data_IF_459990740948
#
_entry.id   IF_459990740948
#
_cell.length_a   1.000
_cell.length_b   1.000
_cell.length_c   1.000
_cell.angle_alpha   90.00
_cell.angle_beta   90.00
_cell.angle_gamma   90.00
#
_symmetry.space_group_name_H-M   'P 1'
#
loop_
_entity.id
_entity.type
_entity.pdbx_description
1 polymer ?
#
# COMPACT_ATOMS: atom_id res chain seq x y z
N UNK A 1 -4.20 -20.23 28.89
CA UNK A 1 -4.69 -20.90 28.00
C UNK A 1 -4.61 -20.02 26.94
N UNK A 2 -3.65 -19.51 26.08
CA UNK A 2 -3.38 -18.60 24.93
C UNK A 2 -4.29 -18.83 23.89
N UNK A 3 -5.52 -17.34 24.46
CA UNK A 3 -6.77 -17.22 23.44
C UNK A 3 -6.35 -17.07 22.12
N UNK A 4 -6.95 -17.84 20.87
CA UNK A 4 -6.96 -17.41 19.79
C UNK A 4 -7.46 -16.06 19.35
N UNK A 5 -6.67 -15.46 18.62
CA UNK A 5 -6.66 -13.97 18.11
C UNK A 5 -7.54 -14.43 17.74
N UNK A 6 -8.75 -13.08 17.54
CA UNK A 6 -9.79 -12.78 17.33
C UNK A 6 -9.53 -12.86 15.46
N UNK A 7 -10.11 -13.67 14.07
CA UNK A 7 -9.90 -14.11 13.20
C UNK A 7 -9.78 -12.36 12.30
N UNK A 8 -10.80 -11.36 12.57
CA UNK A 8 -10.51 -10.19 12.05
C UNK A 8 -9.14 -9.34 12.27
N UNK A 9 -8.21 -9.91 13.65
CA UNK A 9 -7.36 -9.09 13.56
C UNK A 9 -6.30 -10.12 12.63
N UNK A 10 -6.06 -10.94 12.16
CA UNK A 10 -5.31 -11.57 11.28
C UNK A 10 -5.68 -11.61 10.14
N UNK A 11 -6.72 -11.21 9.53
CA UNK A 11 -7.33 -10.57 8.34
C UNK A 11 -6.26 -8.81 8.34
N UNK A 12 -6.31 -8.03 9.35
CA UNK A 12 -5.94 -6.48 9.58
C UNK A 12 -4.37 -6.86 9.08
N UNK A 13 -3.92 -7.83 9.94
CA UNK A 13 -2.35 -8.12 10.15
C UNK A 13 -2.10 -8.30 8.89
N UNK A 14 -2.53 -9.14 7.55
CA UNK A 14 -2.59 -9.90 6.42
C UNK A 14 -2.54 -8.68 5.52
N UNK A 15 -3.22 -7.87 6.06
CA UNK A 15 -3.77 -6.44 4.93
C UNK A 15 -2.60 -5.68 4.86
N UNK A 16 -1.91 -5.11 6.24
CA UNK A 16 -0.71 -4.41 6.37
C UNK A 16 -0.07 -4.90 5.73
N UNK A 17 0.54 -6.23 6.05
CA UNK A 17 1.75 -6.97 5.65
C UNK A 17 2.15 -6.98 4.01
N UNK A 18 0.79 -7.42 3.44
CA UNK A 18 0.47 -6.96 2.11
C UNK A 18 0.64 -5.57 1.11
N UNK A 19 0.44 -4.67 2.65
CA UNK A 19 0.34 -3.33 2.04
C UNK A 19 2.42 -2.69 2.21
N UNK A 20 2.34 -3.21 3.08
CA UNK A 20 3.87 -2.68 3.10
C UNK A 20 4.97 -3.26 1.91
N UNK A 21 4.45 -4.66 1.63
CA UNK A 21 5.07 -5.85 0.69
C UNK A 21 4.83 -5.00 -0.73
N UNK A 22 3.67 -4.31 -1.09
CA UNK A 22 3.34 -3.79 -2.49
C UNK A 22 4.34 -2.22 -1.97
N UNK A 23 4.52 -1.13 -1.01
CA UNK A 23 4.91 -0.10 -0.84
C UNK A 23 6.51 -0.43 -1.11
N UNK A 24 7.55 -1.97 -0.90
CA UNK A 24 8.56 -1.93 -1.66
C UNK A 24 8.53 -2.59 -2.61
N UNK A 25 7.50 -2.77 -3.13
CA UNK A 25 7.75 -3.25 -4.54
C UNK A 25 7.53 -2.18 -5.32
N UNK A 26 6.88 -1.07 -5.60
CA UNK A 26 6.39 0.01 -5.47
C UNK A 26 8.38 1.00 -5.49
N UNK A 27 8.72 1.12 -4.51
CA UNK A 27 10.12 1.59 -4.27
C UNK A 27 11.07 0.87 -5.65
N UNK A 28 11.07 -0.45 -5.88
CA UNK A 28 11.85 -1.15 -6.61
C UNK A 28 11.49 -0.24 -8.45
N UNK A 29 10.27 -0.72 -8.41
CA UNK A 29 9.56 -0.10 -9.95
C UNK A 29 9.87 1.27 -9.84
N UNK A 30 9.81 2.34 -9.08
CA UNK A 30 10.30 3.33 -9.58
C UNK A 30 11.93 3.64 -9.95
N UNK A 31 12.63 3.02 -9.28
CA UNK A 31 14.21 2.84 -9.54
C UNK A 31 14.10 2.44 -11.23
N UNK A 32 13.52 1.26 -11.56
CA UNK A 32 13.62 0.55 -12.85
C UNK A 32 12.93 1.51 -13.70
N UNK A 33 11.48 2.51 -13.47
CA UNK A 33 11.08 3.64 -14.29
C UNK A 33 12.24 4.85 -14.57
N UNK A 34 13.09 5.51 -13.49
CA UNK A 34 13.75 5.72 -13.27
C UNK A 34 15.36 6.04 -14.53
N UNK A 35 15.69 4.41 -14.25
CA UNK A 35 16.94 3.93 -15.21
C UNK A 35 16.12 4.08 -16.98
N UNK A 36 14.83 3.74 -16.93
CA UNK A 36 14.40 4.06 -18.80
C UNK A 36 14.03 5.30 -18.86
N UNK A 37 14.50 6.77 -17.90
CA UNK A 37 13.50 7.92 -18.20
C UNK A 37 12.24 8.10 -18.35
N UNK A 38 11.72 6.88 -17.68
CA UNK A 38 9.93 7.38 -18.03
C UNK A 38 9.89 7.86 -16.71
N UNK A 39 9.84 9.23 -16.75
CA UNK A 39 9.27 10.49 -16.32
C UNK A 39 7.71 10.12 -15.66
N UNK A 40 7.00 10.30 -16.81
CA UNK A 40 5.35 9.48 -16.01
C UNK A 40 5.33 8.54 -15.24
N UNK A 41 5.82 8.02 -15.43
CA UNK A 41 6.07 6.45 -15.01
C UNK A 41 6.56 6.24 -13.49
N UNK A 42 7.61 7.29 -13.17
CA UNK A 42 8.18 7.15 -12.13
C UNK A 42 7.38 8.26 -11.34
N UNK A 43 6.38 9.19 -11.63
CA UNK A 43 5.59 10.16 -10.91
C UNK A 43 4.39 8.85 -10.39
N UNK A 44 4.19 8.08 -11.27
CA UNK A 44 2.50 7.45 -11.21
C UNK A 44 3.23 6.48 -9.63
N UNK A 45 4.30 5.89 -9.56
CA UNK A 45 4.67 4.69 -9.26
C UNK A 45 5.13 6.00 -7.39
N UNK A 46 5.22 6.81 -7.85
CA UNK A 46 5.73 7.81 -6.30
C UNK A 46 4.54 8.35 -5.63
N UNK A 47 3.09 8.66 -6.90
CA UNK A 47 1.94 8.72 -5.77
C UNK A 47 1.34 7.56 -5.34
N UNK A 48 1.32 6.14 -6.11
CA UNK A 48 1.04 5.43 -5.11
C UNK A 48 1.74 5.09 -3.93
N UNK A 49 3.23 4.95 -4.42
CA UNK A 49 4.12 4.41 -3.10
C UNK A 49 3.70 5.33 -1.69
N UNK A 50 3.13 7.00 -2.06
CA UNK A 50 2.64 7.50 -0.45
C UNK A 50 1.35 6.92 -0.60
N UNK A 51 0.50 7.39 -1.43
CA UNK A 51 -0.59 6.38 -0.84
C UNK A 51 -0.80 5.32 -0.12
N UNK A 52 -0.03 4.18 -0.35
CA UNK A 52 -0.11 2.55 0.10
C UNK A 52 0.65 3.33 1.53
N UNK A 53 1.60 4.44 1.73
CA UNK A 53 2.40 4.53 3.56
C UNK A 53 0.81 5.22 3.87
N UNK A 54 -0.16 6.20 3.54
CA UNK A 54 -1.08 6.79 4.12
C UNK A 54 -2.15 5.34 4.78
N UNK A 55 -2.42 4.62 3.27
CA UNK A 55 -3.39 3.78 3.97
C UNK A 55 -2.75 2.79 5.45
N UNK A 56 -1.62 2.75 5.23
CA UNK A 56 -0.69 1.58 6.06
C UNK A 56 -0.62 2.97 7.95
N UNK A 57 -0.51 4.23 7.43
CA UNK A 57 -0.60 4.65 8.41
C UNK A 57 -2.55 4.80 9.29
N UNK A 58 -2.75 4.67 8.61
CA UNK A 58 -4.52 4.95 8.58
C UNK A 58 -4.80 6.27 8.20
N UNK A 59 -4.36 6.86 7.54
CA UNK A 59 -4.78 8.61 7.46
C UNK A 59 -5.28 8.23 6.07
N UNK A 60 -5.73 7.48 5.12
CA UNK A 60 -6.62 6.95 4.28
C UNK A 60 -7.46 5.73 3.89
N UNK A 61 -8.54 5.51 3.83
CA UNK A 61 -9.30 3.85 3.83
C UNK A 61 -8.62 3.48 2.46
N UNK A 62 -8.87 1.98 3.06
CA UNK A 62 -8.38 1.13 1.48
C UNK A 62 -9.30 0.78 0.62
N UNK A 63 -10.20 1.55 0.84
CA UNK A 63 -11.30 1.47 -0.44
C UNK A 63 -11.99 2.96 -0.34
N UNK A 64 -12.54 3.90 -1.33
CA UNK A 64 -12.82 4.96 -1.96
C UNK A 64 -14.77 4.69 -2.04
N UNK A 65 -15.22 3.75 -1.54
CA UNK A 65 -16.44 3.22 -1.80
C UNK A 65 -17.35 4.30 -0.85
N UNK A 66 -16.91 4.83 -0.26
CA UNK A 66 -17.40 6.10 0.57
C UNK A 66 -18.04 6.99 0.28
N UNK A 67 -17.29 7.56 -0.76
CA UNK A 67 -17.53 9.16 -1.81
C UNK A 67 -18.76 9.36 -2.79
N UNK A 68 -18.70 7.55 -3.24
CA UNK A 68 -19.51 8.41 -5.05
C UNK A 68 -20.45 7.63 -4.73
N UNK A 69 -21.90 7.46 -4.04
CA UNK A 69 -23.32 7.43 -3.88
C UNK A 69 -23.74 8.87 -4.35
#
# INVERSE_FOLDING_TARGET
MPTRPPQGSLEKARTEQNLAYIRQMLAELRVVAANENADMLCYLIEMAYIEAGDVLAGHRPLTLAGTLR
#
